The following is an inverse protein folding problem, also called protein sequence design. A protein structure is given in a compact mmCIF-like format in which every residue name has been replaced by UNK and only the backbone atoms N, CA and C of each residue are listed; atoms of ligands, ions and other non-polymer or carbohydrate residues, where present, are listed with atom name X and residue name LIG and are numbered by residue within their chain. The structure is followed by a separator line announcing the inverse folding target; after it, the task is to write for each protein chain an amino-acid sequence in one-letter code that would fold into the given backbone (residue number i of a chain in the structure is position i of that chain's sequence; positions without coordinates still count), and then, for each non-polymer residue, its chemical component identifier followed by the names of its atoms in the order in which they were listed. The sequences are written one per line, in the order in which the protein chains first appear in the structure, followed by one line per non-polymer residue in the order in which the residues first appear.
data_IF_944989089318
#
_entry.id   IF_944989089318
#
_cell.length_a   1.000
_cell.length_b   1.000
_cell.length_c   1.000
_cell.angle_alpha   90.00
_cell.angle_beta   90.00
_cell.angle_gamma   90.00
#
_symmetry.space_group_name_H-M   'P 1'
#
loop_
_entity.id
_entity.type
_entity.pdbx_description
1 polymer ?
#
# COMPACT_ATOMS: atom_id res chain seq x y z
N UNK A 1 4.99 32.18 13.37
CA UNK A 1 4.37 30.95 12.58
C UNK A 1 3.46 30.74 12.19
N UNK A 2 3.24 31.16 10.82
CA UNK A 2 1.74 31.06 10.75
C UNK A 2 0.92 29.42 10.41
N UNK A 3 0.05 29.53 11.18
CA UNK A 3 -0.37 27.87 11.04
C UNK A 3 -0.70 27.55 10.20
N UNK A 4 -1.13 28.41 8.92
CA UNK A 4 -0.48 27.76 7.43
C UNK A 4 0.30 27.23 6.52
N UNK A 5 1.46 27.63 7.39
CA UNK A 5 2.43 26.74 6.94
C UNK A 5 3.13 25.33 7.10
N UNK A 6 2.34 25.52 8.78
CA UNK A 6 2.29 23.87 8.80
C UNK A 6 1.82 22.83 8.55
N UNK A 7 0.29 23.63 8.17
CA UNK A 7 -0.95 22.64 7.86
C UNK A 7 -0.64 22.02 6.32
N UNK A 8 0.21 23.00 5.42
CA UNK A 8 1.27 22.69 4.01
C UNK A 8 2.06 21.48 4.57
N UNK A 9 2.56 21.66 5.14
CA UNK A 9 4.03 20.51 5.51
C UNK A 9 3.16 19.33 5.84
N UNK A 10 2.73 19.18 7.04
CA UNK A 10 1.43 18.37 6.87
C UNK A 10 0.57 17.70 5.88
N UNK A 11 -0.19 18.46 5.04
CA UNK A 11 -0.25 18.05 4.16
C UNK A 11 0.48 17.47 3.13
N UNK A 12 1.20 18.02 2.48
CA UNK A 12 2.56 17.62 1.49
C UNK A 12 3.14 16.04 2.27
N UNK A 13 3.58 15.99 4.06
CA UNK A 13 3.73 14.99 3.74
C UNK A 13 2.46 14.12 4.40
N UNK A 14 1.59 14.21 4.05
CA UNK A 14 0.14 13.31 4.23
C UNK A 14 0.38 12.49 2.72
N UNK A 15 0.24 13.68 1.86
CA UNK A 15 0.74 12.91 0.16
C UNK A 15 1.72 12.90 -0.35
N UNK A 16 3.15 12.76 0.49
CA UNK A 16 3.93 11.84 -0.20
C UNK A 16 3.67 10.34 0.37
N UNK A 17 3.40 10.59 1.70
CA UNK A 17 3.04 9.47 2.52
C UNK A 17 2.12 8.03 1.75
N UNK A 18 0.97 8.61 1.17
CA UNK A 18 -0.03 8.01 0.15
C UNK A 18 0.53 7.52 -1.01
N UNK A 19 1.06 8.50 -1.32
CA UNK A 19 1.95 8.60 -3.04
C UNK A 19 3.04 7.74 -2.92
N UNK A 20 3.99 7.72 -1.59
CA UNK A 20 4.63 6.65 -2.18
C UNK A 20 4.00 4.68 -1.84
N UNK A 21 2.96 4.26 -1.02
CA UNK A 21 2.78 3.64 -0.87
C UNK A 21 1.93 2.46 -1.44
N UNK A 22 0.75 3.37 -2.06
CA UNK A 22 -0.71 3.47 -3.60
C UNK A 22 0.52 2.33 -4.27
N UNK A 23 0.91 2.97 -4.92
CA UNK A 23 1.85 1.88 -6.54
C UNK A 23 2.89 1.16 -6.26
N UNK A 24 3.28 1.48 -5.01
CA UNK A 24 3.85 -0.26 -4.51
C UNK A 24 3.37 -1.17 -3.60
N UNK A 25 2.12 -0.90 -2.83
CA UNK A 25 1.37 -1.61 -2.83
C UNK A 25 0.53 -2.44 -4.04
N UNK A 26 0.40 -1.50 -4.09
CA UNK A 26 -0.98 -2.03 -5.85
C UNK A 26 0.11 -3.42 -7.12
N UNK A 27 1.51 -2.62 -6.94
CA UNK A 27 2.46 -3.75 -7.45
C UNK A 27 2.66 -5.15 -7.32
N UNK A 28 2.57 -4.86 -5.73
CA UNK A 28 2.82 -6.15 -4.95
C UNK A 28 1.74 -7.25 -4.97
N UNK A 29 0.21 -6.77 -4.82
CA UNK A 29 -0.67 -7.22 -4.62
C UNK A 29 -0.59 -7.97 -6.52
N UNK A 30 -0.96 -7.24 -7.29
CA UNK A 30 -1.06 -7.87 -8.66
C UNK A 30 0.00 -8.42 -8.50
N UNK A 31 1.30 -8.68 -8.85
CA UNK A 31 2.44 -9.49 -8.86
C UNK A 31 1.71 -10.69 -8.45
N UNK A 32 0.77 -11.28 -7.71
CA UNK A 32 0.50 -12.27 -7.07
C UNK A 32 -0.66 -12.98 -8.34
N UNK A 33 -1.00 -12.16 -9.25
CA UNK A 33 -1.25 -12.99 -10.36
C UNK A 33 -0.66 -14.39 -11.28
N UNK A 34 0.39 -14.22 -11.49
CA UNK A 34 1.34 -14.70 -11.72
C UNK A 34 1.40 -16.16 -10.92
N UNK A 35 1.07 -16.12 -10.03
CA UNK A 35 0.68 -17.76 -8.78
C UNK A 35 -0.51 -17.42 -9.09
N UNK A 36 -1.19 -17.62 -9.78
CA UNK A 36 -2.95 -17.96 -10.33
C UNK A 36 -3.95 -17.88 -9.15
N UNK A 37 -3.82 -16.52 -8.86
CA UNK A 37 -4.95 -15.59 -8.00
C UNK A 37 -5.74 -15.11 -8.94
N UNK A 38 -6.97 -15.11 -8.78
CA UNK A 38 -8.14 -13.98 -9.62
C UNK A 38 -7.34 -12.65 -9.70
N UNK A 39 -8.06 -11.71 -10.73
CA UNK A 39 -7.86 -10.64 -10.35
C UNK A 39 -8.70 -9.46 -10.26
N UNK A 40 -9.86 -10.15 -9.86
CA UNK A 40 -11.31 -9.47 -8.83
C UNK A 40 -10.95 -9.79 -7.37
N UNK A 41 -10.41 -11.12 -6.78
CA UNK A 41 -9.80 -11.08 -5.47
C UNK A 41 -8.84 -11.03 -5.17
N UNK A 42 -7.79 -10.02 -5.90
CA UNK A 42 -6.27 -9.31 -5.85
C UNK A 42 -6.87 -8.00 -5.89
N UNK A 43 -7.89 -7.24 -6.48
CA UNK A 43 -8.63 -6.50 -6.60
C UNK A 43 -9.28 -5.84 -5.16
N UNK A 44 -10.01 -6.89 -4.69
CA UNK A 44 -10.82 -7.24 -3.66
C UNK A 44 -9.50 -7.16 -1.94
N UNK A 45 -8.45 -7.39 -2.04
CA UNK A 45 -7.60 -7.99 -1.42
C UNK A 45 -6.64 -6.64 -1.36
N UNK A 46 -6.67 -5.60 -2.58
CA UNK A 46 -5.99 -4.07 -3.06
C UNK A 46 -6.23 -3.21 -1.96
N UNK A 47 -8.42 -3.26 -2.32
CA UNK A 47 -9.12 -2.36 -1.40
C UNK A 47 -8.84 -2.67 0.11
N UNK A 48 -9.30 -3.83 0.86
CA UNK A 48 -8.85 -3.85 2.04
C UNK A 48 -7.91 -3.91 2.63
N UNK A 49 -6.72 -3.77 1.71
CA UNK A 49 -5.10 -2.99 2.68
C UNK A 49 -5.08 -1.78 2.71
N UNK A 50 -5.47 -0.85 1.17
CA UNK A 50 -5.62 0.43 1.54
C UNK A 50 -6.28 1.05 2.44
N UNK A 51 -7.27 1.06 3.00
CA UNK A 51 -7.80 1.48 4.12
C UNK A 51 -6.84 0.66 5.59
N UNK A 52 -6.04 -0.09 5.87
CA UNK A 52 -5.35 -0.79 7.02
C UNK A 52 -3.74 -0.69 6.64
N UNK A 53 -3.55 0.32 7.52
CA UNK A 53 -2.15 0.54 7.26
C UNK A 53 -1.26 -0.71 8.31
N UNK A 54 -1.52 -1.06 9.13
CA UNK A 54 -0.84 -2.19 9.75
C UNK A 54 -0.84 -3.36 9.23
N UNK A 55 -1.77 -3.67 8.19
CA UNK A 55 -2.20 -5.22 7.44
C UNK A 55 -1.23 -4.82 5.97
N UNK A 56 -1.18 -4.07 5.30
CA UNK A 56 -0.51 -3.21 4.42
C UNK A 56 1.05 -3.36 4.78
N UNK A 57 1.35 -2.95 6.41
CA UNK A 57 2.85 -2.63 6.31
C UNK A 57 3.58 -4.27 6.80
N UNK A 58 2.31 -5.58 6.93
CA UNK A 58 2.67 -6.74 7.38
C UNK A 58 3.00 -7.13 5.90
N UNK A 59 1.87 -6.81 5.54
CA UNK A 59 1.73 -7.86 3.37
C UNK A 59 2.58 -7.35 2.79
N UNK A 60 3.44 -6.30 3.42
CA UNK A 60 4.55 -5.41 2.20
C UNK A 60 6.25 -6.08 3.14
N UNK A 61 5.67 -6.24 4.25
CA UNK A 61 6.94 -7.25 4.66
C UNK A 61 7.05 -8.37 4.43
N UNK A 62 5.95 -9.08 4.09
CA UNK A 62 6.05 -10.58 4.20
C UNK A 62 6.41 -10.96 2.78
N UNK A 63 5.62 -10.03 1.61
CA UNK A 63 5.83 -10.55 0.43
C UNK A 63 7.41 -9.90 -0.28
N UNK A 64 8.21 -9.13 0.78
CA UNK A 64 9.54 -9.06 -0.08
C UNK A 64 10.19 -10.37 0.73
N UNK A 65 10.08 -10.66 1.77
CA UNK A 65 10.97 -11.76 2.28
C UNK A 65 10.48 -13.25 1.96
N UNK A 66 9.17 -13.64 1.89
CA UNK A 66 8.36 -14.41 2.07
C UNK A 66 7.05 -14.56 0.44
N UNK A 67 7.27 -13.91 -0.08
CA UNK A 67 6.59 -14.01 -1.33
C UNK A 67 5.79 -15.86 -1.95
N UNK A 68 6.92 -16.63 -1.72
CA UNK A 68 6.51 -18.10 -2.32
C UNK A 68 5.71 -18.53 -1.22
N UNK A 69 4.94 -17.96 0.12
CA UNK A 69 4.12 -18.82 1.39
C UNK A 69 3.31 -17.82 1.24
N UNK A 70 2.84 -17.28 0.38
CA UNK A 70 1.06 -16.53 0.04
C UNK A 70 0.56 -18.11 -0.43
#
# INVERSE_FOLDING_TARGET
MFVGEQLDKIANALEQFTAVKTPHLYKEVMSMEVEGFDDDFLCNVFDYLMGREFETKAFLAKSTKHRKFW
#
